data_IF_401271074432
#
_entry.id   IF_401271074432
#
_cell.length_a   1.000
_cell.length_b   1.000
_cell.length_c   1.000
_cell.angle_alpha   90.00
_cell.angle_beta   90.00
_cell.angle_gamma   90.00
#
_symmetry.space_group_name_H-M   'P 1'
#
loop_
_entity.id
_entity.type
_entity.pdbx_description
1 polymer ?
#
# COMPACT_ATOMS: atom_id res chain seq x y z
N UNK A 1 -2.94 -12.26 26.53
CA UNK A 1 -1.74 -10.87 25.68
C UNK A 1 -3.25 -10.23 25.35
N UNK A 2 -2.67 -8.68 25.35
CA UNK A 2 -3.56 -7.77 24.56
C UNK A 2 -2.67 -7.89 22.95
N UNK A 3 -3.92 -7.70 22.11
CA UNK A 3 -3.44 -8.05 20.58
C UNK A 3 -2.72 -6.82 20.04
N UNK A 4 -1.51 -6.74 19.15
CA UNK A 4 -1.20 -5.71 18.56
C UNK A 4 -1.76 -5.19 17.51
N UNK A 5 -2.34 -3.85 17.59
CA UNK A 5 -3.20 -3.48 16.63
C UNK A 5 -2.14 -3.00 15.41
N UNK A 6 -2.73 -3.29 14.32
CA UNK A 6 -2.10 -2.74 13.26
C UNK A 6 -2.98 -2.00 12.08
N UNK A 7 -2.68 -1.13 11.66
CA UNK A 7 -3.41 0.16 10.90
C UNK A 7 -2.88 0.05 9.66
N UNK A 8 -3.67 -0.36 8.67
CA UNK A 8 -3.17 -0.02 7.19
C UNK A 8 -3.48 1.11 6.33
N UNK A 9 -2.81 0.93 5.80
CA UNK A 9 -3.28 2.67 4.78
C UNK A 9 -3.33 2.03 3.62
N UNK A 10 -4.18 2.57 2.14
CA UNK A 10 -4.65 2.45 0.77
C UNK A 10 -5.17 3.78 0.45
N UNK A 11 -4.57 4.24 -1.21
CA UNK A 11 -5.05 5.16 -1.36
C UNK A 11 -5.73 4.79 -2.82
N UNK A 12 -5.73 3.38 -3.05
CA UNK A 12 -5.76 2.73 -4.97
C UNK A 12 -6.01 1.47 -4.56
N UNK A 13 -7.00 0.67 -5.67
CA UNK A 13 -7.06 -0.75 -6.34
C UNK A 13 -5.43 -1.12 -6.24
N UNK A 14 -4.75 -0.70 -6.87
CA UNK A 14 -3.42 -1.75 -6.80
C UNK A 14 -2.68 -1.70 -5.59
N UNK A 15 -2.75 -0.45 -4.45
CA UNK A 15 -2.44 -0.46 -3.37
C UNK A 15 -2.77 -1.90 -2.47
N UNK A 16 -4.36 -1.79 -2.49
CA UNK A 16 -4.88 -2.61 -1.50
C UNK A 16 -4.88 -4.51 -1.87
N UNK A 17 -4.32 -4.83 -3.71
CA UNK A 17 -4.25 -5.80 -4.11
C UNK A 17 -2.80 -6.01 -3.25
N UNK A 18 -1.91 -5.24 -3.45
CA UNK A 18 -0.90 -5.87 -3.14
C UNK A 18 -0.70 -6.17 -1.49
N UNK A 19 -1.53 -5.56 -0.57
CA UNK A 19 -1.39 -5.48 0.92
C UNK A 19 -2.83 -6.88 1.45
N UNK A 20 -3.24 -7.47 0.21
CA UNK A 20 -4.36 -8.68 0.58
C UNK A 20 -3.82 -9.71 0.94
N UNK A 21 -2.12 -10.55 0.26
CA UNK A 21 -2.43 -11.25 1.09
C UNK A 21 -1.43 -11.33 2.71
N UNK A 22 -0.87 -9.98 2.68
CA UNK A 22 -0.76 -9.87 3.94
C UNK A 22 -1.63 -10.02 5.16
N UNK A 23 -2.90 -9.19 4.56
CA UNK A 23 -4.22 -9.18 5.53
C UNK A 23 -4.45 -10.90 5.89
N UNK A 24 -4.30 -10.97 4.63
CA UNK A 24 -4.68 -12.73 4.86
C UNK A 24 -3.85 -13.88 5.75
N UNK A 25 -2.77 -13.40 5.58
CA UNK A 25 -1.96 -13.93 6.71
C UNK A 25 -2.24 -13.27 8.28
N UNK A 26 -2.41 -12.07 8.26
CA UNK A 26 -2.75 -11.25 9.41
C UNK A 26 -4.22 -11.81 10.52
N UNK A 27 -5.18 -12.33 9.45
CA UNK A 27 -6.44 -12.86 9.73
C UNK A 27 -5.87 -14.31 10.52
N UNK A 28 -5.04 -14.89 10.14
CA UNK A 28 -5.19 -16.08 11.13
C UNK A 28 -3.93 -16.22 11.81
N UNK A 29 -3.85 -14.58 12.50
CA UNK A 29 -2.93 -14.89 13.86
C UNK A 29 -3.79 -14.29 15.21
N UNK A 30 -3.88 -15.32 16.22
CA UNK A 30 -4.38 -14.66 17.49
C UNK A 30 -3.95 -13.46 17.88
N UNK A 31 -2.85 -13.33 17.54
CA UNK A 31 -2.31 -11.58 18.49
C UNK A 31 -2.43 -10.35 17.89
N UNK A 32 -2.72 -10.33 16.36
CA UNK A 32 -2.81 -9.20 15.93
C UNK A 32 -4.44 -8.47 15.74
N UNK A 33 -4.32 -7.44 16.07
CA UNK A 33 -5.91 -7.09 15.51
C UNK A 33 -5.44 -5.82 14.27
N UNK A 34 -6.29 -5.47 13.28
CA UNK A 34 -6.17 -4.85 12.51
C UNK A 34 -7.05 -4.02 11.56
N UNK A 35 -6.80 -2.67 11.17
CA UNK A 35 -7.89 -2.17 10.78
C UNK A 35 -7.39 -1.63 9.20
N UNK A 36 -8.00 -0.74 8.51
CA UNK A 36 -7.78 -0.45 6.79
C UNK A 36 -8.37 1.00 7.00
N UNK A 37 -7.50 1.34 6.64
CA UNK A 37 -7.94 3.29 5.85
C UNK A 37 -8.07 3.08 4.33
N UNK A 38 -9.17 3.15 4.34
CA UNK A 38 -9.41 3.43 2.34
C UNK A 38 -9.32 5.17 2.63
N UNK A 39 -8.88 5.48 1.49
CA UNK A 39 -8.55 7.11 1.02
C UNK A 39 -8.72 7.01 -0.24
N UNK A 40 -8.77 8.52 -0.82
CA UNK A 40 -7.76 8.86 -2.07
C UNK A 40 -8.86 7.91 -3.11
N UNK A 41 -8.61 7.33 -4.43
CA UNK A 41 -9.35 7.09 -5.25
C UNK A 41 -10.39 6.16 -4.88
N UNK A 42 -10.05 5.71 -3.85
CA UNK A 42 -10.73 4.45 -3.51
C UNK A 42 -12.05 4.59 -2.97
N UNK A 43 -12.48 6.71 -2.57
CA UNK A 43 -13.94 7.40 -2.60
C UNK A 43 -14.34 7.91 -3.54
N UNK A 44 -13.46 7.92 -4.52
CA UNK A 44 -13.53 9.05 -5.67
C UNK A 44 -14.39 8.52 -6.65
N UNK A 45 -15.74 8.45 -6.90
CA UNK A 45 -16.53 7.79 -8.06
C UNK A 45 -16.32 8.02 -9.16
N UNK A 46 -15.57 8.75 -9.36
CA UNK A 46 -14.05 8.83 -11.36
C UNK A 46 -13.40 8.14 -10.91
N UNK A 47 -12.89 7.67 -10.24
CA UNK A 47 -12.33 5.95 -10.02
C UNK A 47 -12.81 4.70 -9.77
N UNK A 48 -14.54 4.83 -10.17
CA UNK A 48 -15.43 3.76 -9.62
C UNK A 48 -16.42 3.33 -8.02
N UNK A 49 -15.51 4.25 -6.92
CA UNK A 49 -15.32 3.84 -5.61
C UNK A 49 -15.31 2.97 -5.07
N UNK A 50 -13.80 2.54 -5.55
CA UNK A 50 -13.50 0.80 -5.10
C UNK A 50 -13.61 0.66 -3.80
N UNK A 51 -13.40 1.41 -2.85
CA UNK A 51 -13.83 0.17 -1.67
C UNK A 51 -15.02 -0.37 -1.85
N UNK A 52 -15.75 -0.33 -2.85
CA UNK A 52 -17.52 -1.51 -2.74
C UNK A 52 -16.39 -2.64 -3.16
N UNK A 53 -15.35 -2.83 -4.02
CA UNK A 53 -14.80 -4.09 -4.12
C UNK A 53 -14.43 -5.17 -2.87
N UNK A 54 -13.94 -4.05 -1.68
CA UNK A 54 -13.43 -4.72 -0.20
C UNK A 54 -14.59 -4.64 0.73
N UNK A 55 -16.10 -4.71 0.01
CA UNK A 55 -16.95 -4.69 1.13
C UNK A 55 -17.02 -5.55 2.04
N UNK A 56 -15.91 -7.04 1.95
CA UNK A 56 -16.10 -7.45 2.94
C UNK A 56 -14.87 -7.44 3.60
N UNK A 57 -14.11 -6.43 3.71
CA UNK A 57 -13.22 -6.00 5.06
C UNK A 57 -14.42 -4.84 5.46
N UNK A 58 -15.52 -4.54 5.20
CA UNK A 58 -15.98 -3.17 5.91
C UNK A 58 -15.97 -3.35 7.41
N UNK A 59 -15.79 -4.67 8.19
CA UNK A 59 -15.96 -4.62 9.68
C UNK A 59 -14.42 -3.85 10.01
N UNK A 60 -13.44 -4.11 9.14
CA UNK A 60 -11.99 -3.55 9.55
C UNK A 60 -11.81 -2.30 8.91
N UNK A 61 -12.45 -1.90 8.87
CA UNK A 61 -12.25 -0.13 7.57
C UNK A 61 -12.63 1.04 8.37
N UNK A 62 -11.68 2.05 8.17
CA UNK A 62 -11.44 3.44 7.98
C UNK A 62 -11.73 4.16 6.88
N UNK A 63 -12.57 4.98 7.03
CA UNK A 63 -12.74 5.75 5.22
C UNK A 63 -12.29 7.13 5.55
N UNK A 64 -11.46 7.96 5.04
CA UNK A 64 -10.48 8.85 4.66
C UNK A 64 -10.70 9.39 3.47
N UNK A 65 -12.08 10.32 3.18
CA UNK A 65 -12.35 11.03 2.41
C UNK A 65 -11.40 12.28 1.48
N UNK A 66 -10.87 12.08 0.54
CA UNK A 66 -10.08 13.31 -0.05
C UNK A 66 -11.48 14.42 -0.33
N UNK A 67 -10.50 15.71 -0.51
CA UNK A 67 -10.88 16.79 -1.56
C UNK A 67 -10.64 17.32 -3.09
N UNK A 68 -10.40 15.47 -3.85
CA UNK A 68 -10.58 15.26 -5.01
C UNK A 68 -11.88 15.76 -5.48
N UNK A 69 -11.58 17.30 -6.24
CA UNK A 69 -12.76 17.46 -7.19
C UNK A 69 -11.86 16.87 -8.67
N UNK A 70 -10.86 17.33 -8.81
CA UNK A 70 -10.11 17.77 -10.53
C UNK A 70 -8.95 16.95 -10.06
N UNK A 71 -7.66 16.40 -10.93
CA UNK A 71 -6.38 16.64 -11.10
C UNK A 71 -5.34 17.89 -10.93
N UNK A 72 -5.14 18.69 -9.98
CA UNK A 72 -3.99 19.59 -10.12
C UNK A 72 -3.82 19.86 -8.50
N UNK A 73 -2.13 20.53 -8.55
CA UNK A 73 -1.18 20.22 -7.91
C UNK A 73 -1.95 20.86 -6.42
N UNK A 74 -3.25 22.00 -6.57
CA UNK A 74 -4.01 22.62 -5.45
C UNK A 74 -4.80 21.66 -5.00
N UNK A 75 -5.60 21.07 -5.42
CA UNK A 75 -5.99 19.48 -4.90
C UNK A 75 -6.10 18.26 -4.40
N UNK A 76 -4.43 17.79 -4.77
CA UNK A 76 -3.81 17.20 -4.52
C UNK A 76 -2.58 17.27 -2.80
N UNK A 77 -2.71 18.97 -2.97
CA UNK A 77 -2.23 19.53 -1.55
C UNK A 77 -3.71 19.21 -0.30
N UNK A 78 -4.30 20.47 -0.70
CA UNK A 78 -5.58 20.30 0.07
C UNK A 78 -6.05 18.65 0.84
N UNK A 79 -6.15 17.95 -0.56
CA UNK A 79 -6.35 16.29 -0.13
C UNK A 79 -5.89 15.67 1.12
N UNK A 80 -4.05 16.07 1.09
CA UNK A 80 -3.35 15.28 1.68
C UNK A 80 -3.81 16.36 3.18
N UNK A 81 -3.96 17.70 3.15
CA UNK A 81 -4.03 18.58 4.52
C UNK A 81 -5.66 17.73 5.41
N UNK A 82 -6.80 17.49 4.45
CA UNK A 82 -7.76 17.31 4.77
C UNK A 82 -7.80 15.35 5.30
N UNK A 83 -6.63 14.63 4.85
CA UNK A 83 -6.27 13.42 5.05
C UNK A 83 -5.53 13.97 6.37
N UNK A 84 -4.72 14.46 7.01
CA UNK A 84 -4.25 14.16 7.56
C UNK A 84 -5.22 14.92 8.80
N UNK A 85 -5.59 15.76 8.66
CA UNK A 85 -7.08 16.33 10.17
C UNK A 85 -7.89 14.71 9.73
N UNK A 86 -8.41 13.84 9.19
CA UNK A 86 -8.79 12.57 8.99
C UNK A 86 -8.54 11.48 9.68
N UNK A 87 -7.13 11.40 9.48
CA UNK A 87 -6.21 10.25 10.32
C UNK A 87 -5.91 10.86 11.56
N UNK A 88 -6.08 11.62 11.82
CA UNK A 88 -5.71 12.00 13.02
C UNK A 88 -6.73 11.43 14.79
N UNK A 89 -8.04 11.59 13.67
CA UNK A 89 -9.13 11.30 14.32
C UNK A 89 -9.16 9.67 14.26
N UNK A 90 -8.91 8.78 13.94
CA UNK A 90 -8.56 7.56 13.27
C UNK A 90 -7.26 7.28 14.71
N UNK A 91 -6.43 7.42 14.17
CA UNK A 91 -5.05 7.40 15.06
C UNK A 91 -5.87 7.48 16.32
N UNK A 92 -6.32 8.69 16.93
CA UNK A 92 -6.82 8.74 18.53
C UNK A 92 -8.08 7.97 18.97
N UNK A 93 -8.78 7.03 17.92
CA UNK A 93 -9.79 6.14 17.99
C UNK A 93 -9.18 5.15 18.08
N UNK A 94 -8.64 4.66 17.48
CA UNK A 94 -8.10 3.04 17.07
C UNK A 94 -6.83 2.82 18.32
N UNK A 95 -5.89 3.63 17.89
CA UNK A 95 -4.62 3.47 19.09
C UNK A 95 -3.55 2.42 18.20
N UNK A 96 -3.41 2.71 17.22
CA UNK A 96 -2.62 1.80 16.56
C UNK A 96 -0.87 1.33 16.79
N UNK A 97 -0.93 0.17 17.38
CA UNK A 97 0.51 -0.40 17.83
C UNK A 97 1.65 0.38 16.60
N UNK A 98 1.20 0.39 15.04
CA UNK A 98 1.89 0.02 14.21
C UNK A 98 1.07 0.37 13.06
N UNK A 99 1.59 1.54 11.95
CA UNK A 99 0.91 1.98 10.76
C UNK A 99 1.70 1.03 9.93
N UNK A 100 1.10 0.84 8.99
CA UNK A 100 1.60 0.17 7.55
C UNK A 100 1.21 1.15 6.15
N UNK A 101 2.32 1.46 5.52
CA UNK A 101 2.13 2.02 4.23
C UNK A 101 2.86 1.39 2.82
N UNK A 102 2.32 1.66 1.40
CA UNK A 102 3.20 1.01 1.09
C UNK A 102 3.10 2.11 -0.48
N UNK A 103 4.44 1.70 -0.85
CA UNK A 103 4.74 2.16 -2.09
C UNK A 103 5.01 3.95 -2.05
N UNK A 104 4.96 4.92 -3.13
CA UNK A 104 5.39 6.04 -3.15
C UNK A 104 4.37 7.22 -3.54
N UNK A 105 3.12 7.15 -3.27
CA UNK A 105 1.98 7.83 -3.80
C UNK A 105 2.38 8.93 -2.70
N UNK A 106 1.94 10.68 -2.89
CA UNK A 106 1.35 11.45 -1.55
C UNK A 106 0.91 11.07 -1.07
N UNK A 107 -0.42 10.79 -0.97
CA UNK A 107 -1.46 10.42 -0.40
C UNK A 107 -1.13 9.99 1.33
N UNK A 108 0.30 9.20 0.70
CA UNK A 108 0.68 8.30 1.90
C UNK A 108 1.27 9.62 3.27
N UNK A 109 1.16 10.81 3.21
CA UNK A 109 2.00 12.15 3.80
C UNK A 109 0.80 12.13 4.81
N UNK A 110 -0.62 12.11 4.80
CA UNK A 110 -1.44 11.88 5.02
C UNK A 110 -2.16 10.86 6.31
N UNK A 111 -1.50 9.84 6.52
CA UNK A 111 -1.21 9.11 7.82
C UNK A 111 0.05 8.74 8.23
N UNK A 112 1.36 9.40 7.21
CA UNK A 112 2.66 9.12 7.64
C UNK A 112 3.25 10.42 8.44
N UNK A 113 2.95 11.44 8.21
CA UNK A 113 2.87 12.52 8.85
C UNK A 113 2.80 12.23 10.70
N UNK A 114 1.03 12.00 10.77
CA UNK A 114 0.53 12.35 12.08
C UNK A 114 1.18 10.69 12.64
N UNK A 115 1.40 9.77 12.12
CA UNK A 115 1.87 8.59 13.10
C UNK A 115 3.13 8.60 13.58
N UNK A 116 4.43 9.50 12.48
CA UNK A 116 5.56 10.38 13.04
C UNK A 116 5.30 11.38 14.40
N UNK A 117 4.43 12.43 14.66
CA UNK A 117 4.00 12.67 15.56
C UNK A 117 3.65 12.69 16.78
N UNK A 118 2.90 11.24 16.72
CA UNK A 118 2.00 10.66 17.83
C UNK A 118 3.08 8.99 18.23
N UNK A 119 4.80 9.52 17.85
CA UNK A 119 5.36 8.17 17.99
C UNK A 119 4.88 7.03 18.00
N UNK A 120 4.52 6.57 16.85
CA UNK A 120 3.81 5.33 15.91
C UNK A 120 4.74 5.42 14.98
N UNK A 121 5.09 4.45 15.50
CA UNK A 121 6.26 2.90 14.45
C UNK A 121 5.19 2.85 13.15
N UNK A 122 6.26 3.37 12.21
CA UNK A 122 5.43 3.41 10.69
C UNK A 122 6.72 1.88 10.14
N UNK A 123 5.75 0.78 9.21
CA UNK A 123 6.52 -0.10 8.29
C UNK A 123 6.65 0.53 6.51
N UNK A 124 7.21 0.79 5.85
CA UNK A 124 6.54 1.36 4.62
C UNK A 124 7.39 -0.47 3.69
N UNK A 125 6.24 -0.93 2.88
CA UNK A 125 6.45 -1.64 1.80
C UNK A 125 6.93 -0.98 0.83
N UNK A 126 7.84 -1.57 -0.49
CA UNK A 126 8.44 -1.35 -1.38
C UNK A 126 9.54 0.07 -0.78
N UNK A 127 9.75 0.78 0.04
CA UNK A 127 10.34 1.76 0.13
C UNK A 127 11.98 1.55 -0.89
N UNK A 128 12.69 1.85 -1.15
CA UNK A 128 14.14 1.88 -1.30
C UNK A 128 14.52 1.62 -2.99
N UNK A 129 13.27 1.68 -4.03
CA UNK A 129 13.12 1.70 -5.30
C UNK A 129 13.69 3.07 -5.69
N UNK A 130 14.34 2.97 -6.76
CA UNK A 130 14.47 4.13 -7.75
C UNK A 130 13.89 4.24 -9.20
N UNK A 131 13.07 5.56 -9.08
CA UNK A 131 12.80 5.08 -10.39
C UNK A 131 12.67 6.70 -11.19
N UNK A 132 13.38 7.17 -12.06
CA UNK A 132 14.31 8.61 -12.50
C UNK A 132 13.56 9.11 -13.18
N UNK A 133 13.21 9.87 -12.73
CA UNK A 133 12.39 11.22 -13.41
C UNK A 133 10.97 11.28 -13.01
N UNK A 134 10.27 10.67 -11.38
CA UNK A 134 9.36 10.89 -11.18
C UNK A 134 9.05 11.69 -10.20
N UNK A 135 7.81 12.31 -9.72
CA UNK A 135 7.48 12.92 -8.48
C UNK A 135 7.18 11.93 -7.38
N UNK A 136 7.19 10.65 -7.63
CA UNK A 136 6.75 9.49 -6.63
C UNK A 136 7.79 9.04 -6.04
N UNK A 137 9.65 9.47 -6.97
CA UNK A 137 10.63 9.06 -5.83
C UNK A 137 10.67 9.79 -4.56
N UNK A 138 10.76 11.42 -4.67
CA UNK A 138 10.95 12.22 -3.87
C UNK A 138 9.99 12.00 -2.83
N UNK A 139 8.69 11.29 -2.79
CA UNK A 139 7.39 11.13 -1.83
C UNK A 139 8.17 9.76 -1.28
N UNK A 140 8.55 8.66 -2.20
CA UNK A 140 9.11 6.96 -1.54
C UNK A 140 10.28 7.39 -0.59
N UNK A 141 11.05 8.35 -1.24
CA UNK A 141 12.38 8.41 -0.34
C UNK A 141 11.89 9.41 1.23
N UNK A 142 11.12 10.48 1.16
CA UNK A 142 10.26 11.07 1.98
C UNK A 142 9.95 9.81 2.85
N UNK A 143 9.03 9.33 3.06
CA UNK A 143 8.32 8.54 3.32
C UNK A 143 8.73 7.08 4.36
N UNK A 144 10.03 6.93 2.84
CA UNK A 144 11.20 6.06 4.18
C UNK A 144 11.89 6.57 5.25
N UNK A 145 12.10 7.82 4.99
CA UNK A 145 12.52 8.62 6.04
C UNK A 145 11.76 8.54 7.53
N UNK A 146 10.30 8.91 7.22
CA UNK A 146 9.42 8.79 8.16
C UNK A 146 9.26 7.45 9.04
N UNK A 147 9.83 6.23 7.83
CA UNK A 147 9.41 4.96 8.39
C UNK A 147 10.80 4.52 9.59
N UNK A 148 10.42 3.41 10.29
CA UNK A 148 10.78 2.70 11.61
C UNK A 148 11.70 1.44 10.48
N UNK A 149 10.84 0.53 10.16
CA UNK A 149 10.62 -0.51 9.40
C UNK A 149 10.64 -0.87 7.86
N UNK A 150 11.10 -1.41 7.03
CA UNK A 150 11.29 -1.42 5.81
C UNK A 150 10.58 -2.64 5.57
N UNK A 151 10.57 -2.90 4.57
CA UNK A 151 9.85 -4.48 4.00
C UNK A 151 10.02 -4.44 2.33
N UNK A 152 11.50 -4.34 1.86
CA UNK A 152 11.61 -4.08 0.48
C UNK A 152 11.71 -5.30 -0.86
N UNK A 153 11.30 -5.03 -1.85
CA UNK A 153 10.91 -6.02 -2.88
C UNK A 153 11.83 -6.61 -3.24
N UNK A 154 13.76 -6.19 -3.39
CA UNK A 154 14.48 -6.67 -3.61
C UNK A 154 15.71 -6.00 -3.14
N UNK A 155 16.99 -6.87 -3.34
CA UNK A 155 18.68 -6.33 -3.03
C UNK A 155 18.92 -5.29 -3.07
N UNK A 156 18.62 -4.56 -4.24
CA UNK A 156 18.88 -3.06 -4.55
C UNK A 156 18.24 -2.20 -3.92
N UNK A 157 16.73 -2.05 -3.71
CA UNK A 157 16.27 -1.34 -2.94
C UNK A 157 16.70 -1.61 -1.29
N UNK A 158 17.04 -2.28 -0.97
CA UNK A 158 17.70 -2.95 0.30
C UNK A 158 19.15 -1.81 0.34
N UNK A 159 20.43 -2.07 -0.55
CA UNK A 159 21.10 -1.47 -0.45
C UNK A 159 21.47 0.42 -0.55
N UNK A 160 19.79 0.90 -1.52
CA UNK A 160 19.43 1.91 -1.63
C UNK A 160 19.53 2.36 -0.26
N UNK A 161 19.02 2.33 0.62
CA UNK A 161 17.69 2.37 1.85
C UNK A 161 18.80 2.65 3.07
N UNK A 162 20.73 1.82 2.40
CA UNK A 162 21.40 1.48 3.67
C UNK A 162 21.61 3.11 3.33
N UNK A 163 22.63 3.38 1.95
CA UNK A 163 23.01 4.50 1.56
C UNK A 163 22.41 5.25 1.88
N UNK A 164 20.71 5.72 2.29
CA UNK A 164 20.47 6.62 2.94
C UNK A 164 20.11 6.95 4.34
N UNK A 165 21.24 6.05 4.90
CA UNK A 165 21.08 5.90 6.37
C UNK A 165 20.45 5.08 7.22
N UNK A 166 19.84 4.12 6.49
CA UNK A 166 18.97 4.02 7.10
C UNK A 166 19.44 2.23 7.88
N UNK A 167 19.35 1.96 9.08
CA UNK A 167 20.02 0.72 9.47
C UNK A 167 19.93 -0.86 9.43
N UNK A 168 20.56 -1.21 9.07
CA UNK A 168 20.22 -2.38 8.43
C UNK A 168 19.43 -3.46 8.81
N UNK A 169 19.67 -3.56 10.45
CA UNK A 169 18.72 -4.16 11.56
C UNK A 169 17.19 -3.43 11.08
N UNK A 170 16.30 -2.56 10.29
CA UNK A 170 15.33 -2.27 10.00
C UNK A 170 14.89 -2.84 8.57
N UNK A 171 15.32 -3.56 8.38
CA UNK A 171 15.50 -3.57 6.38
C UNK A 171 15.22 -4.96 6.59
N UNK A 172 13.99 -5.61 5.76
CA UNK A 172 14.20 -6.88 5.48
C UNK A 172 13.55 -6.90 4.19
N UNK A 173 14.01 -7.96 3.38
CA UNK A 173 14.14 -8.23 2.06
C UNK A 173 12.74 -9.01 1.87
N UNK A 174 11.48 -9.06 1.51
CA UNK A 174 10.66 -9.80 1.49
C UNK A 174 10.35 -10.30 0.50
N UNK A 175 10.74 -9.60 -0.71
CA UNK A 175 10.55 -9.74 -2.17
C UNK A 175 9.06 -9.17 -2.29
N UNK A 176 8.46 -9.47 -3.48
CA UNK A 176 7.11 -8.80 -4.36
C UNK A 176 6.15 -9.52 -3.22
N UNK A 177 5.01 -9.03 -2.62
CA UNK A 177 4.28 -9.48 -2.10
C UNK A 177 3.04 -10.07 -3.03
N UNK A 178 3.12 -9.64 -3.93
CA UNK A 178 1.78 -10.07 -4.81
C UNK A 178 2.31 -11.23 -5.41
N UNK A 179 3.55 -11.69 -5.98
CA UNK A 179 3.96 -13.17 -6.21
C UNK A 179 3.10 -14.52 -5.20
N UNK A 180 2.63 -14.29 -4.46
CA UNK A 180 2.56 -15.02 -3.65
C UNK A 180 1.07 -15.89 -4.35
N UNK A 181 0.09 -14.73 -5.09
CA UNK A 181 -0.99 -14.64 -5.86
C UNK A 181 -1.00 -15.59 -6.72
N UNK A 182 0.27 -15.59 -7.82
CA UNK A 182 0.60 -15.88 -8.78
C UNK A 182 1.11 -17.20 -8.64
N UNK A 183 1.90 -17.84 -7.36
CA UNK A 183 2.18 -19.54 -7.39
C UNK A 183 0.91 -20.01 -7.54
N UNK A 184 0.12 -19.75 -6.34
CA UNK A 184 -1.17 -20.24 -6.43
C UNK A 184 -1.83 -20.48 -7.55
N UNK A 185 -1.61 -19.77 -8.58
CA UNK A 185 -3.01 -19.75 -9.49
C UNK A 185 -2.25 -20.81 -10.98
N UNK A 186 -0.94 -21.07 -10.98
CA UNK A 186 -0.40 -21.73 -11.79
C UNK A 186 -1.41 -23.48 -12.50
N UNK A 187 -2.37 -24.16 -11.71
CA UNK A 187 -3.28 -24.64 -12.39
C UNK A 187 -4.63 -23.62 -13.06
N UNK A 188 -4.54 -22.10 -13.17
CA UNK A 188 -5.38 -21.96 -14.01
C UNK A 188 -5.37 -21.24 -15.22
N UNK A 189 -3.33 -21.39 -15.96
CA UNK A 189 -2.75 -20.57 -16.59
C UNK A 189 -3.34 -21.64 -18.04
N UNK A 190 -3.94 -23.06 -17.86
CA UNK A 190 -4.22 -24.22 -18.73
C UNK A 190 -5.58 -23.62 -19.25
N UNK A 191 -6.44 -23.56 -18.18
CA UNK A 191 -7.78 -23.34 -18.20
C UNK A 191 -7.99 -21.96 -19.27
N UNK A 192 -6.86 -20.53 -18.94
CA UNK A 192 -6.77 -19.61 -19.61
C UNK A 192 -6.92 -19.60 -20.94
N UNK A 193 -5.33 -20.26 -21.42
CA UNK A 193 -5.24 -20.78 -22.54
C UNK A 193 -6.09 -20.86 -23.26
N UNK A 194 -6.78 -22.63 -22.68
CA UNK A 194 -8.33 -23.18 -23.79
C UNK A 194 -9.37 -22.06 -23.89
N UNK A 195 -9.68 -21.16 -23.08
CA UNK A 195 -10.73 -20.38 -23.12
C UNK A 195 -10.36 -19.05 -24.30
N UNK A 196 -9.18 -18.90 -24.58
CA UNK A 196 -8.55 -17.76 -25.15
C UNK A 196 -7.93 -18.16 -26.52
N UNK A 197 -8.30 -19.80 -26.86
CA UNK A 197 -7.92 -20.13 -27.82
C UNK A 197 -6.24 -20.11 -27.90
N UNK A 198 -5.24 -20.22 -27.21
CA UNK A 198 -4.29 -19.74 -27.33
C UNK A 198 -3.24 -21.37 -27.35
N UNK A 199 -2.65 -21.13 -27.91
CA UNK A 199 -1.61 -22.74 -27.94
C UNK A 199 -0.26 -22.60 -27.00
N UNK A 200 -0.10 -23.00 -25.85
CA UNK A 200 0.96 -23.53 -24.96
C UNK A 200 2.53 -23.49 -25.70
N UNK A 201 2.21 -24.01 -26.86
CA UNK A 201 3.59 -24.23 -27.39
C UNK A 201 4.63 -23.02 -28.03
N UNK A 202 3.61 -21.88 -28.45
CA UNK A 202 4.13 -20.43 -29.22
C UNK A 202 3.89 -18.85 -28.02
N UNK A 203 5.14 -18.82 -28.14
CA UNK A 203 5.09 -17.29 -27.31
C UNK A 203 4.08 -16.34 -27.53
N UNK A 204 3.33 -16.38 -26.71
CA UNK A 204 1.92 -15.15 -26.63
C UNK A 204 2.28 -13.92 -26.08
N UNK A 205 2.93 -12.81 -26.54
CA UNK A 205 2.75 -11.47 -26.47
C UNK A 205 1.32 -10.81 -26.11
N UNK A 206 1.27 -10.41 -24.92
CA UNK A 206 0.12 -9.33 -24.38
C UNK A 206 0.63 -7.91 -24.61
N UNK A 207 0.17 -7.19 -25.46
CA UNK A 207 0.13 -5.83 -25.59
C UNK A 207 -1.23 -5.37 -24.96
N UNK A 208 -0.63 -4.71 -23.53
CA UNK A 208 -1.64 -3.61 -23.21
C UNK A 208 -1.91 -2.04 -23.55
N UNK A 209 -2.65 -2.22 -25.06
CA UNK A 209 -3.07 -0.66 -25.29
C UNK A 209 -3.43 0.34 -24.11
N UNK A 210 -3.16 1.03 -23.27
CA UNK A 210 -3.31 2.33 -22.91
C UNK A 210 -3.41 3.17 -23.33
N UNK A 211 -4.86 3.42 -23.97
CA UNK A 211 -5.18 4.83 -24.48
C UNK A 211 -5.12 5.39 -23.35
#
# INVERSE_FOLDING_TARGET
MTKKKFLFYTGKRGGINHLTPLIEGIKKSAKIDYKIIFSDMHMDKQFGETKNEFAYLKRNSFYSPSLFKKDSFLYRSKSIAKGIDNNVRIIEKYKPDFVIVLGDRSELFSVGVPSMIYNIPIIHIYGGDVTQGCTDESTRHSISMLSNYHFVSNYKSFKNLIKFGIDKKNILNTGLISLHKIQKSKNKIKDLYNKLNLDLKKKTYCFNSSS
#
